data_IF_079222614306
#
_entry.id   IF_079222614306
#
_cell.length_a   1.000
_cell.length_b   1.000
_cell.length_c   1.000
_cell.angle_alpha   90.00
_cell.angle_beta   90.00
_cell.angle_gamma   90.00
#
_symmetry.space_group_name_H-M   'P 1'
#
loop_
_entity.id
_entity.type
_entity.pdbx_description
1 polymer ?
#
# COMPACT_ATOMS: atom_id res chain seq x y z
N UNK A 1 11.89 7.06 -13.96
CA UNK A 1 10.82 6.44 -15.17
C UNK A 1 9.25 6.96 -15.10
N UNK A 2 8.61 7.86 -15.78
CA UNK A 2 7.41 7.68 -15.72
C UNK A 2 6.61 6.47 -15.93
N UNK A 3 6.45 5.18 -14.64
CA UNK A 3 5.64 4.16 -14.46
C UNK A 3 4.16 4.67 -15.29
N UNK A 4 3.81 3.75 -16.26
CA UNK A 4 2.26 4.08 -16.55
C UNK A 4 2.02 3.03 -16.26
N UNK A 5 0.91 3.00 -15.05
CA UNK A 5 0.31 1.73 -14.02
C UNK A 5 -0.73 2.26 -15.15
N UNK A 6 -1.12 0.36 -15.26
CA UNK A 6 -2.78 0.16 -15.64
C UNK A 6 -3.92 0.50 -14.86
N UNK A 7 -4.82 0.71 -14.97
CA UNK A 7 -6.29 0.35 -14.68
C UNK A 7 -5.84 -0.70 -13.62
N UNK A 8 -5.71 -1.96 -14.14
CA UNK A 8 -5.52 -2.64 -13.46
C UNK A 8 -4.54 -2.93 -11.88
N UNK A 9 -2.99 -2.38 -12.41
CA UNK A 9 -2.41 -2.63 -11.53
C UNK A 9 -2.77 -1.44 -10.15
N UNK A 10 -3.60 -0.06 -10.67
CA UNK A 10 -4.60 1.04 -9.80
C UNK A 10 -5.31 0.30 -8.76
N UNK A 11 -5.64 -0.58 -9.11
CA UNK A 11 -7.02 -1.37 -8.49
C UNK A 11 -6.41 -2.38 -7.58
N UNK A 12 -5.28 -2.64 -8.03
CA UNK A 12 -4.24 -4.17 -6.99
C UNK A 12 -3.71 -2.82 -6.02
N UNK A 13 -3.11 -1.93 -6.58
CA UNK A 13 -2.44 -0.89 -5.65
C UNK A 13 -3.94 -0.51 -4.33
N UNK A 14 -5.20 -0.15 -4.93
CA UNK A 14 -5.75 0.56 -3.99
C UNK A 14 -6.36 0.05 -3.06
N UNK A 15 -6.70 -1.87 -3.46
CA UNK A 15 -6.84 -2.92 -2.70
C UNK A 15 -6.24 -3.27 -1.58
N UNK A 16 -4.77 -3.19 -2.01
CA UNK A 16 -3.98 -3.48 -0.60
C UNK A 16 -4.30 -2.25 0.20
N UNK A 17 -3.96 -1.21 0.13
CA UNK A 17 -4.36 -0.09 0.76
C UNK A 17 -5.63 0.08 1.51
N UNK A 18 -6.83 -0.51 0.88
CA UNK A 18 -8.19 -0.56 1.44
C UNK A 18 -7.84 -1.80 2.84
N UNK A 19 -7.58 -2.85 2.37
CA UNK A 19 -7.16 -3.97 3.36
C UNK A 19 -6.19 -3.30 4.41
N UNK A 20 -5.31 -2.75 4.25
CA UNK A 20 -4.13 -2.37 5.15
C UNK A 20 -4.50 -1.33 6.08
N UNK A 21 -5.32 -0.14 5.68
CA UNK A 21 -5.53 0.43 6.34
C UNK A 21 -7.46 0.23 7.58
N UNK A 22 -7.64 -0.98 6.53
CA UNK A 22 -9.14 -1.61 7.74
C UNK A 22 -8.04 -2.48 8.85
N UNK A 23 -7.02 -3.48 8.66
CA UNK A 23 -6.14 -3.82 9.46
C UNK A 23 -5.99 -2.92 10.40
N UNK A 24 -5.09 -1.81 10.17
CA UNK A 24 -4.69 -1.23 11.43
C UNK A 24 -5.36 0.08 11.90
N UNK A 25 -7.09 0.06 11.63
CA UNK A 25 -7.91 1.32 11.97
C UNK A 25 -7.56 2.13 11.44
N UNK A 26 -6.72 2.51 10.64
CA UNK A 26 -5.95 4.13 10.09
C UNK A 26 -6.99 4.66 8.88
N UNK A 27 -7.09 5.93 9.50
CA UNK A 27 -7.85 6.46 8.01
C UNK A 27 -7.08 6.57 6.93
N UNK A 28 -8.36 7.00 5.96
CA UNK A 28 -7.93 6.94 4.67
C UNK A 28 -7.15 8.31 4.28
N UNK A 29 -7.47 9.39 5.03
CA UNK A 29 -7.57 10.64 5.21
C UNK A 29 -5.43 10.73 5.71
N UNK A 30 -5.57 10.21 6.76
CA UNK A 30 -4.24 9.76 7.59
C UNK A 30 -2.90 9.75 6.94
N UNK A 31 -1.65 10.48 7.59
CA UNK A 31 -0.47 10.35 7.39
C UNK A 31 -0.21 9.24 7.26
N UNK A 32 -0.69 8.19 8.06
CA UNK A 32 -0.53 6.95 8.25
C UNK A 32 -0.51 5.97 6.48
N UNK A 33 -2.24 6.65 6.32
CA UNK A 33 -2.45 5.95 4.91
C UNK A 33 -1.25 6.71 3.98
N UNK A 34 -1.03 7.53 3.63
CA UNK A 34 -0.68 7.79 2.88
C UNK A 34 1.27 7.54 2.81
N UNK A 35 1.41 7.43 4.12
CA UNK A 35 2.74 6.69 4.18
C UNK A 35 2.95 5.27 3.68
N UNK A 36 1.83 4.64 4.12
CA UNK A 36 0.94 3.16 3.31
C UNK A 36 1.09 2.70 1.68
N UNK A 37 0.37 3.93 1.17
CA UNK A 37 0.32 4.16 -0.14
C UNK A 37 1.43 4.28 -1.24
N UNK A 38 2.43 5.86 -0.72
CA UNK A 38 3.88 5.25 -0.84
C UNK A 38 4.42 3.86 -1.14
N UNK A 39 4.70 2.85 0.28
CA UNK A 39 5.37 2.34 0.33
C UNK A 39 4.68 0.97 -0.61
N UNK A 40 3.35 0.80 -1.27
CA UNK A 40 2.29 0.34 -2.16
C UNK A 40 3.51 0.69 -3.39
N UNK A 41 3.22 1.96 -3.67
CA UNK A 41 3.57 2.52 -4.81
C UNK A 41 4.85 1.50 -5.04
N UNK A 42 6.22 2.46 -4.25
CA UNK A 42 7.60 1.99 -4.10
C UNK A 42 7.77 0.50 -4.70
N UNK A 43 6.81 -0.53 -3.78
CA UNK A 43 6.67 -2.01 -4.34
C UNK A 43 6.23 -2.66 -5.33
N UNK A 44 5.57 -1.57 -6.12
CA UNK A 44 4.92 -2.00 -7.44
C UNK A 44 5.91 -1.52 -8.99
N UNK A 45 6.71 -0.24 -8.23
CA UNK A 45 7.79 0.21 -9.37
C UNK A 45 8.90 -0.71 -9.46
N UNK A 46 9.31 -1.06 -8.15
CA UNK A 46 10.15 -1.96 -7.89
C UNK A 46 9.65 -3.58 -8.69
N UNK A 47 8.46 -4.12 -8.77
CA UNK A 47 8.40 -5.16 -9.42
C UNK A 47 6.79 -5.21 -9.04
N UNK A 48 6.03 -5.64 -10.44
CA UNK A 48 4.50 -5.70 -10.40
C UNK A 48 4.52 -6.85 -9.47
N UNK A 49 3.60 -6.77 -8.13
CA UNK A 49 3.30 -7.29 -7.32
C UNK A 49 1.76 -7.25 -7.03
N UNK A 50 1.25 -8.79 -6.88
CA UNK A 50 -0.14 -8.73 -6.72
C UNK A 50 -0.50 -8.32 -5.44
N UNK A 51 -2.12 -8.26 -5.11
CA UNK A 51 -2.35 -7.30 -3.68
C UNK A 51 -2.36 -8.34 -2.50
N UNK A 52 -2.00 -9.71 -2.51
CA UNK A 52 -1.05 -10.55 -1.46
C UNK A 52 -0.49 -9.88 -1.11
N UNK A 53 0.65 -9.84 -2.13
CA UNK A 53 2.06 -9.87 -2.41
C UNK A 53 2.47 -8.73 -1.80
N UNK A 54 1.90 -7.60 -1.77
CA UNK A 54 2.09 -6.24 -1.41
C UNK A 54 1.45 -6.18 0.05
N UNK A 55 0.44 -7.16 0.49
CA UNK A 55 0.02 -7.14 1.88
C UNK A 55 1.47 -7.73 2.64
N UNK A 56 1.65 -8.94 2.08
CA UNK A 56 2.43 -10.05 2.92
C UNK A 56 3.78 -9.01 2.84
N UNK A 57 4.32 -7.81 2.16
CA UNK A 57 5.62 -6.82 2.17
C UNK A 57 4.65 -5.82 2.99
N UNK A 58 3.89 -5.47 3.24
CA UNK A 58 3.25 -4.27 4.12
C UNK A 58 2.91 -4.83 5.71
N UNK A 59 2.66 -6.25 5.62
CA UNK A 59 2.51 -7.01 7.39
C UNK A 59 3.58 -6.79 7.80
N UNK A 60 4.89 -6.77 7.62
CA UNK A 60 5.97 -6.35 8.29
C UNK A 60 6.36 -4.58 8.63
N UNK A 61 5.34 -3.71 7.73
CA UNK A 61 5.41 -2.25 8.04
C UNK A 61 3.84 -2.08 8.48
N UNK A 62 4.21 -1.97 10.17
CA UNK A 62 3.69 -1.55 11.30
C UNK A 62 3.64 -0.04 11.13
N UNK A 63 2.33 0.52 11.25
CA UNK A 63 2.34 1.88 11.65
C UNK A 63 2.66 2.33 12.77
N UNK A 64 3.31 3.34 12.81
CA UNK A 64 4.39 3.54 13.78
C UNK A 64 3.56 4.05 15.03
N UNK A 65 4.05 3.12 16.28
CA UNK A 65 2.88 3.00 17.79
C UNK A 65 3.88 3.94 18.39
N UNK A 66 2.72 5.37 18.05
CA UNK A 66 3.21 6.47 19.08
C UNK A 66 2.58 6.19 19.88
N UNK A 67 4.23 6.11 21.12
CA UNK A 67 3.95 5.72 22.05
C UNK A 67 4.55 7.33 23.40
#
# INVERSE_FOLDING_TARGET
MRQTYSPDDVDVMRGALDIWCALHNVGKDGAEANRAARRILDLMDQKKCSCDELLARMGDFMPAQHH
#
